data_IF_011356615821
#
_entry.id   IF_011356615821
#
_cell.length_a   1.000
_cell.length_b   1.000
_cell.length_c   1.000
_cell.angle_alpha   90.00
_cell.angle_beta   90.00
_cell.angle_gamma   90.00
#
_symmetry.space_group_name_H-M   'P 1'
#
loop_
_entity.id
_entity.type
_entity.pdbx_description
1 polymer ?
#
# COMPACT_ATOMS: atom_id res chain seq x y z
N UNK A 1 -92.04 -38.10 -11.33
CA UNK A 1 -90.46 -38.59 -11.06
C UNK A 1 -89.69 -39.90 -11.57
N UNK A 2 -90.35 -40.91 -11.49
CA UNK A 2 -89.96 -42.41 -12.13
C UNK A 2 -89.33 -42.01 -13.76
N UNK A 3 -90.29 -41.21 -14.46
CA UNK A 3 -89.93 -41.25 -16.05
C UNK A 3 -88.93 -40.30 -16.42
N UNK A 4 -88.68 -39.27 -15.50
CA UNK A 4 -87.31 -38.85 -15.60
C UNK A 4 -86.15 -38.99 -14.93
N UNK A 5 -85.95 -39.96 -14.01
CA UNK A 5 -84.96 -40.56 -13.68
C UNK A 5 -84.24 -41.68 -14.77
N UNK A 6 -85.78 -42.70 -15.16
CA UNK A 6 -85.15 -43.28 -16.66
C UNK A 6 -84.62 -42.33 -17.85
N UNK A 7 -85.34 -41.20 -18.20
CA UNK A 7 -84.58 -40.53 -19.09
C UNK A 7 -83.41 -39.70 -18.97
N UNK A 8 -82.72 -39.63 -17.68
CA UNK A 8 -81.73 -39.08 -17.28
C UNK A 8 -80.46 -40.25 -17.55
N UNK A 9 -80.99 -41.45 -16.91
CA UNK A 9 -80.51 -42.33 -16.32
C UNK A 9 -79.75 -42.88 -18.22
N UNK A 10 -80.92 -43.44 -19.16
CA UNK A 10 -80.73 -43.09 -20.36
C UNK A 10 -79.68 -42.34 -21.18
N UNK A 11 -80.01 -41.24 -21.32
CA UNK A 11 -78.95 -40.15 -21.62
C UNK A 11 -77.47 -40.15 -20.91
N UNK A 12 -77.41 -40.14 -19.80
CA UNK A 12 -75.58 -40.74 -18.90
C UNK A 12 -74.97 -42.04 -19.91
N UNK A 13 -76.28 -43.10 -19.72
CA UNK A 13 -75.78 -44.63 -20.36
C UNK A 13 -75.10 -44.45 -21.56
N UNK A 14 -76.05 -43.20 -23.04
CA UNK A 14 -75.51 -43.32 -24.46
C UNK A 14 -74.21 -42.11 -24.31
N UNK A 15 -74.28 -41.34 -23.31
CA UNK A 15 -73.15 -40.46 -23.44
C UNK A 15 -71.51 -41.19 -23.42
N UNK A 16 -71.65 -42.27 -21.92
CA UNK A 16 -70.84 -42.96 -21.43
C UNK A 16 -70.75 -43.84 -22.54
N UNK A 17 -71.40 -44.56 -23.33
CA UNK A 17 -71.20 -45.18 -24.38
C UNK A 17 -70.33 -44.86 -25.23
N UNK A 18 -70.83 -43.81 -25.81
CA UNK A 18 -69.58 -42.67 -26.48
C UNK A 18 -68.43 -42.26 -26.25
N UNK A 19 -68.23 -42.07 -24.93
CA UNK A 19 -66.63 -41.54 -24.17
C UNK A 19 -66.39 -43.18 -23.80
N UNK A 20 -66.82 -44.58 -23.47
CA UNK A 20 -66.14 -45.73 -23.94
C UNK A 20 -65.76 -45.91 -25.16
N UNK A 21 -66.77 -45.65 -26.53
CA UNK A 21 -66.02 -46.15 -27.67
C UNK A 21 -64.85 -44.84 -27.75
N UNK A 22 -64.95 -43.82 -27.86
CA UNK A 22 -63.69 -43.08 -27.78
C UNK A 22 -62.65 -43.51 -27.13
N UNK A 23 -62.89 -43.82 -25.71
CA UNK A 23 -61.94 -45.07 -24.90
C UNK A 23 -61.29 -45.93 -25.51
N UNK A 24 -62.04 -46.86 -25.89
CA UNK A 24 -61.47 -48.24 -26.92
C UNK A 24 -61.12 -47.61 -28.04
N UNK A 25 -61.08 -46.67 -28.86
CA UNK A 25 -60.27 -46.06 -29.76
C UNK A 25 -59.13 -45.60 -29.57
N UNK A 26 -58.97 -44.91 -28.17
CA UNK A 26 -57.55 -44.64 -27.75
C UNK A 26 -56.82 -45.83 -26.90
N UNK A 27 -57.40 -47.10 -26.82
CA UNK A 27 -57.16 -48.09 -26.40
C UNK A 27 -55.66 -48.69 -26.47
N UNK A 28 -55.31 -48.36 -27.84
CA UNK A 28 -53.94 -49.01 -28.03
C UNK A 28 -52.94 -48.05 -27.84
N UNK A 29 -53.32 -46.89 -27.46
CA UNK A 29 -51.69 -46.17 -26.97
C UNK A 29 -51.87 -46.11 -25.16
N UNK A 30 -53.09 -46.27 -24.38
CA UNK A 30 -53.28 -46.53 -23.21
C UNK A 30 -53.18 -47.72 -22.49
N UNK A 31 -53.00 -49.15 -23.03
CA UNK A 31 -52.67 -49.89 -22.22
C UNK A 31 -51.23 -50.50 -22.25
N UNK A 32 -50.13 -49.78 -22.89
CA UNK A 32 -49.15 -49.77 -22.53
C UNK A 32 -48.42 -48.81 -21.60
N UNK A 33 -49.44 -48.22 -20.80
CA UNK A 33 -48.77 -47.13 -20.05
C UNK A 33 -49.13 -47.57 -18.27
N UNK A 34 -50.42 -48.55 -18.26
CA UNK A 34 -50.61 -49.44 -17.05
C UNK A 34 -50.88 -50.95 -17.44
N UNK A 35 -49.09 -51.15 -16.92
CA UNK A 35 -49.05 -52.57 -16.83
C UNK A 35 -49.66 -53.09 -15.33
N UNK A 36 -51.01 -52.54 -14.64
CA UNK A 36 -51.32 -53.17 -13.28
C UNK A 36 -51.95 -54.19 -13.49
N UNK A 37 -51.68 -54.89 -12.71
CA UNK A 37 -52.30 -56.75 -12.45
C UNK A 37 -53.72 -56.54 -12.13
N UNK A 38 -54.46 -54.98 -12.04
CA UNK A 38 -55.90 -55.19 -11.82
C UNK A 38 -56.60 -55.15 -12.89
N UNK A 39 -56.02 -54.56 -13.68
CA UNK A 39 -56.81 -54.18 -15.34
C UNK A 39 -57.12 -55.82 -15.83
N UNK A 40 -56.47 -57.10 -15.52
CA UNK A 40 -56.67 -58.27 -16.34
C UNK A 40 -57.64 -59.10 -15.24
N UNK A 41 -57.56 -58.73 -13.86
CA UNK A 41 -58.85 -59.11 -13.67
C UNK A 41 -60.32 -58.44 -13.81
N UNK A 42 -60.19 -57.21 -13.79
CA UNK A 42 -61.16 -56.11 -14.01
C UNK A 42 -61.95 -57.17 -15.83
N UNK A 43 -61.34 -56.75 -16.63
CA UNK A 43 -62.00 -57.68 -17.94
C UNK A 43 -62.39 -58.97 -17.72
N UNK A 44 -61.97 -59.72 -16.56
CA UNK A 44 -62.40 -61.01 -16.43
C UNK A 44 -63.84 -60.73 -15.87
N UNK A 45 -63.95 -60.14 -14.95
CA UNK A 45 -65.23 -59.75 -14.47
C UNK A 45 -66.42 -59.32 -15.42
N UNK A 46 -66.05 -58.53 -16.08
CA UNK A 46 -66.88 -57.48 -17.20
C UNK A 46 -67.20 -58.73 -18.35
N UNK A 47 -66.27 -58.99 -18.72
CA UNK A 47 -66.85 -61.06 -20.04
C UNK A 47 -68.38 -61.45 -19.08
N UNK A 48 -67.81 -61.87 -17.72
CA UNK A 48 -69.14 -62.79 -17.33
C UNK A 48 -70.43 -61.82 -17.02
N UNK A 49 -70.38 -60.55 -17.11
CA UNK A 49 -71.16 -59.65 -16.54
C UNK A 49 -72.17 -59.48 -17.68
N UNK A 50 -73.92 -59.77 -17.27
CA UNK A 50 -75.04 -59.29 -19.02
C UNK A 50 -74.49 -57.77 -18.90
N UNK A 51 -74.59 -57.15 -20.42
CA UNK A 51 -74.44 -55.73 -20.76
C UNK A 51 -74.94 -54.82 -19.84
N UNK A 52 -75.82 -55.31 -19.38
CA UNK A 52 -76.04 -54.36 -18.13
C UNK A 52 -75.60 -53.85 -17.50
N UNK A 53 -75.37 -54.70 -16.67
CA UNK A 53 -74.46 -54.83 -15.22
C UNK A 53 -72.71 -54.46 -15.48
N UNK A 54 -72.30 -55.22 -16.32
CA UNK A 54 -71.04 -54.29 -17.11
C UNK A 54 -70.96 -52.83 -17.71
N UNK A 55 -72.38 -52.24 -18.02
CA UNK A 55 -71.90 -50.56 -18.57
C UNK A 55 -72.47 -49.91 -17.10
N UNK A 56 -72.85 -50.62 -16.04
CA UNK A 56 -73.06 -49.80 -14.18
C UNK A 56 -71.92 -50.02 -13.40
N UNK A 57 -70.96 -51.37 -13.72
CA UNK A 57 -69.58 -51.45 -13.09
C UNK A 57 -68.44 -50.65 -13.83
N UNK A 58 -68.68 -50.72 -15.22
CA UNK A 58 -67.91 -49.26 -15.53
C UNK A 58 -68.09 -48.26 -15.09
N UNK A 59 -69.30 -47.93 -15.25
CA UNK A 59 -69.49 -46.40 -14.73
C UNK A 59 -69.05 -46.62 -13.43
N UNK A 60 -69.26 -47.01 -12.76
CA UNK A 60 -69.07 -47.12 -11.33
C UNK A 60 -67.44 -47.06 -10.77
N UNK A 61 -66.87 -48.03 -11.95
CA UNK A 61 -65.14 -47.91 -11.68
C UNK A 61 -64.70 -46.74 -12.35
N UNK A 62 -65.61 -45.66 -13.49
CA UNK A 62 -64.92 -44.79 -13.82
C UNK A 62 -65.56 -43.48 -12.70
N UNK A 63 -66.30 -43.58 -11.93
CA UNK A 63 -66.87 -42.33 -10.96
C UNK A 63 -65.72 -43.11 -9.93
N UNK A 64 -65.40 -43.85 -9.56
CA UNK A 64 -64.92 -44.25 -8.57
C UNK A 64 -62.99 -44.29 -8.29
N UNK A 65 -62.62 -44.55 -9.63
CA UNK A 65 -61.41 -44.82 -10.28
C UNK A 65 -60.53 -43.85 -11.01
N UNK A 66 -61.37 -43.84 -12.05
CA UNK A 66 -60.90 -42.72 -13.18
C UNK A 66 -61.07 -41.25 -12.90
N UNK A 67 -62.63 -40.92 -12.46
CA UNK A 67 -62.31 -39.87 -12.24
C UNK A 67 -61.64 -38.93 -11.00
N UNK A 68 -61.51 -39.53 -9.72
CA UNK A 68 -60.77 -39.20 -9.16
C UNK A 68 -58.88 -39.24 -9.48
N UNK A 69 -58.40 -39.86 -10.35
CA UNK A 69 -57.35 -40.35 -10.38
C UNK A 69 -57.05 -39.18 -11.83
N UNK A 70 -58.09 -38.40 -12.20
CA UNK A 70 -58.09 -37.54 -13.07
C UNK A 70 -57.93 -36.14 -13.15
N UNK A 71 -58.86 -36.09 -11.55
CA UNK A 71 -58.90 -34.97 -10.68
C UNK A 71 -57.71 -34.82 -9.55
N UNK A 72 -56.96 -35.88 -9.24
CA UNK A 72 -55.72 -35.95 -8.17
C UNK A 72 -54.57 -35.76 -9.04
N UNK A 73 -54.34 -36.11 -10.37
CA UNK A 73 -53.30 -36.21 -11.37
C UNK A 73 -53.06 -34.91 -12.27
N UNK A 74 -51.98 -34.13 -12.45
CA UNK A 74 -51.98 -33.10 -13.39
C UNK A 74 -51.30 -33.25 -14.70
N UNK A 75 -51.75 -33.00 -15.69
CA UNK A 75 -50.54 -33.11 -16.99
C UNK A 75 -49.25 -32.64 -16.52
N UNK A 76 -47.97 -33.84 -17.39
CA UNK A 76 -46.80 -32.76 -17.17
C UNK A 76 -46.08 -34.01 -18.13
N UNK A 77 -44.49 -33.48 -18.19
CA UNK A 77 -43.61 -34.00 -19.23
C UNK A 77 -42.38 -34.95 -18.12
N UNK A 78 -42.82 -36.43 -17.99
CA UNK A 78 -41.70 -36.94 -17.47
C UNK A 78 -39.88 -36.54 -18.32
N UNK A 79 -39.55 -36.06 -17.57
CA UNK A 79 -37.76 -36.28 -18.59
C UNK A 79 -36.86 -37.43 -17.78
N UNK A 80 -35.97 -37.86 -19.02
CA UNK A 80 -34.98 -38.74 -18.66
C UNK A 80 -33.68 -38.90 -18.97
N UNK A 81 -32.67 -38.53 -18.20
CA UNK A 81 -31.68 -38.26 -18.90
C UNK A 81 -30.68 -39.60 -18.99
N UNK A 82 -30.06 -40.21 -20.00
CA UNK A 82 -29.41 -41.63 -20.43
C UNK A 82 -30.32 -42.68 -19.86
N UNK A 83 -31.94 -42.20 -19.68
CA UNK A 83 -32.70 -43.62 -19.07
C UNK A 83 -33.28 -43.58 -18.13
N UNK A 84 -32.71 -42.61 -17.15
CA UNK A 84 -32.84 -42.22 -15.55
C UNK A 84 -33.94 -40.97 -15.67
N UNK A 85 -34.80 -41.10 -14.84
CA UNK A 85 -36.05 -40.30 -14.86
C UNK A 85 -34.74 -39.24 -14.21
N UNK A 86 -35.43 -37.82 -14.39
CA UNK A 86 -35.15 -36.52 -13.97
C UNK A 86 -35.75 -36.07 -12.89
N UNK A 87 -36.63 -36.13 -13.17
CA UNK A 87 -38.72 -35.37 -13.18
C UNK A 87 -39.84 -35.02 -13.71
N UNK A 88 -40.99 -34.53 -13.03
CA UNK A 88 -42.10 -34.15 -14.29
C UNK A 88 -41.95 -32.64 -14.03
N UNK A 89 -41.69 -32.27 -15.47
CA UNK A 89 -41.60 -30.59 -15.61
C UNK A 89 -43.43 -30.44 -16.10
N UNK A 90 -43.57 -29.34 -16.16
CA UNK A 90 -44.68 -28.25 -16.62
C UNK A 90 -44.88 -28.73 -17.75
N UNK A 91 -43.73 -28.12 -18.73
CA UNK A 91 -43.51 -27.93 -20.34
C UNK A 91 -42.16 -28.03 -20.90
N UNK A 92 -42.30 -27.92 -21.99
CA UNK A 92 -40.45 -28.08 -23.02
C UNK A 92 -39.63 -26.61 -22.56
N UNK A 93 -40.44 -25.37 -22.47
CA UNK A 93 -40.11 -24.19 -21.69
C UNK A 93 -38.90 -24.00 -21.23
N UNK A 94 -39.47 -24.59 -19.85
CA UNK A 94 -38.95 -25.40 -18.36
C UNK A 94 -37.63 -25.97 -18.81
N UNK A 95 -37.91 -27.04 -20.27
CA UNK A 95 -36.47 -27.79 -20.37
C UNK A 95 -35.57 -27.01 -21.18
N UNK A 96 -35.98 -26.47 -21.41
CA UNK A 96 -35.01 -25.41 -22.87
C UNK A 96 -34.38 -24.52 -21.73
N UNK A 97 -34.99 -23.66 -21.00
CA UNK A 97 -34.67 -22.55 -20.28
C UNK A 97 -33.58 -23.27 -19.47
N UNK A 98 -33.70 -24.43 -18.52
CA UNK A 98 -32.88 -25.05 -17.72
C UNK A 98 -31.48 -25.44 -18.35
N UNK A 99 -31.69 -26.18 -19.36
CA UNK A 99 -30.47 -26.74 -20.47
C UNK A 99 -29.74 -25.25 -20.82
N UNK A 100 -30.52 -24.29 -21.12
CA UNK A 100 -29.38 -23.27 -21.92
C UNK A 100 -28.95 -22.43 -20.81
N UNK A 101 -29.54 -21.93 -19.48
CA UNK A 101 -28.80 -21.90 -18.58
C UNK A 101 -27.49 -22.25 -18.11
N UNK A 102 -27.59 -23.58 -17.88
CA UNK A 102 -26.53 -24.46 -17.36
C UNK A 102 -25.12 -24.59 -18.33
N UNK A 103 -25.98 -24.35 -19.55
CA UNK A 103 -24.69 -24.31 -20.85
C UNK A 103 -24.16 -23.18 -20.85
N UNK A 104 -24.74 -22.08 -21.28
CA UNK A 104 -24.60 -20.87 -20.48
C UNK A 104 -23.76 -20.73 -19.57
N UNK A 105 -23.76 -20.77 -18.44
CA UNK A 105 -22.92 -20.40 -17.32
C UNK A 105 -21.87 -21.52 -17.43
N UNK A 106 -21.69 -22.73 -17.95
CA UNK A 106 -20.83 -23.36 -18.27
C UNK A 106 -19.68 -22.77 -19.37
N UNK A 107 -20.16 -22.26 -20.27
CA UNK A 107 -19.35 -21.42 -21.16
C UNK A 107 -18.84 -20.60 -20.69
N UNK A 108 -19.40 -19.88 -19.99
CA UNK A 108 -18.91 -18.69 -19.60
C UNK A 108 -17.36 -18.72 -18.75
N UNK A 109 -17.57 -19.64 -17.82
CA UNK A 109 -16.74 -20.07 -17.14
C UNK A 109 -15.81 -21.00 -17.61
N UNK A 110 -15.56 -21.51 -18.80
CA UNK A 110 -14.77 -22.36 -19.04
C UNK A 110 -14.44 -21.48 -20.38
N UNK A 111 -15.03 -20.50 -21.06
CA UNK A 111 -14.41 -19.71 -22.37
C UNK A 111 -14.83 -20.56 -23.73
N UNK A 112 -14.95 -21.66 -23.68
CA UNK A 112 -15.60 -22.04 -25.26
C UNK A 112 -17.03 -22.98 -24.54
N UNK A 113 -17.74 -23.12 -25.91
CA UNK A 113 -19.20 -23.60 -26.02
C UNK A 113 -19.32 -24.95 -25.15
N UNK A 114 -19.94 -25.37 -24.31
CA UNK A 114 -20.09 -26.44 -23.57
C UNK A 114 -21.56 -26.68 -23.74
N UNK A 115 -21.61 -27.81 -24.21
CA UNK A 115 -23.38 -28.67 -24.35
C UNK A 115 -23.05 -29.84 -23.28
N UNK A 116 -24.00 -29.92 -23.05
CA UNK A 116 -24.68 -31.03 -22.25
C UNK A 116 -24.18 -32.50 -22.31
N UNK A 117 -23.56 -33.32 -21.94
CA UNK A 117 -23.47 -34.79 -23.03
C UNK A 117 -24.54 -35.92 -22.31
N UNK A 118 -25.81 -35.35 -22.07
CA UNK A 118 -27.13 -35.96 -21.89
C UNK A 118 -27.99 -36.05 -22.70
N UNK A 119 -28.32 -37.68 -23.02
CA UNK A 119 -29.54 -37.94 -24.21
C UNK A 119 -30.84 -37.74 -23.71
N UNK A 120 -30.99 -36.29 -23.95
CA UNK A 120 -32.58 -36.26 -22.85
C UNK A 120 -33.74 -36.45 -23.35
N UNK A 121 -34.67 -37.33 -22.90
CA UNK A 121 -36.00 -37.96 -23.40
C UNK A 121 -37.10 -37.25 -22.53
N UNK A 122 -38.33 -36.87 -23.06
CA UNK A 122 -39.54 -36.19 -22.66
C UNK A 122 -40.60 -37.12 -23.07
N UNK A 123 -41.10 -37.73 -22.29
CA UNK A 123 -42.32 -38.50 -22.02
C UNK A 123 -43.48 -37.91 -21.41
N UNK A 124 -44.79 -37.61 -22.05
CA UNK A 124 -46.11 -37.24 -21.50
C UNK A 124 -46.72 -37.96 -20.71
N UNK A 125 -46.66 -37.50 -19.14
CA UNK A 125 -47.59 -38.74 -18.26
C UNK A 125 -48.54 -37.59 -17.19
N UNK A 126 -49.37 -38.06 -16.37
CA UNK A 126 -50.09 -37.46 -15.40
C UNK A 126 -49.93 -37.77 -14.32
N UNK A 127 -49.49 -36.86 -13.76
CA UNK A 127 -49.01 -37.36 -12.18
C UNK A 127 -49.35 -36.29 -11.25
N UNK A 128 -49.57 -36.93 -9.68
CA UNK A 128 -49.79 -36.14 -8.44
C UNK A 128 -48.14 -35.78 -7.84
N UNK A 129 -46.97 -36.31 -7.99
CA UNK A 129 -46.08 -35.68 -7.45
C UNK A 129 -45.90 -34.49 -8.24
N UNK A 130 -45.45 -33.60 -7.46
CA UNK A 130 -44.90 -32.00 -7.68
C UNK A 130 -44.05 -32.11 -8.75
N UNK A 131 -44.60 -30.92 -9.86
CA UNK A 131 -43.65 -30.79 -10.62
C UNK A 131 -42.24 -29.85 -10.65
N UNK A 132 -41.05 -30.12 -11.07
CA UNK A 132 -40.03 -29.84 -10.65
C UNK A 132 -39.78 -28.23 -11.27
N UNK A 133 -39.36 -27.13 -10.41
CA UNK A 133 -38.88 -25.75 -10.97
C UNK A 133 -38.19 -25.86 -11.82
N UNK A 134 -37.52 -24.40 -12.77
CA UNK A 134 -36.38 -24.43 -13.46
C UNK A 134 -35.29 -24.71 -12.56
N UNK A 135 -34.99 -24.34 -11.09
CA UNK A 135 -34.03 -24.43 -10.54
C UNK A 135 -33.70 -26.22 -10.01
N UNK A 136 -34.90 -26.77 -9.53
CA UNK A 136 -34.30 -27.94 -9.24
C UNK A 136 -34.28 -29.07 -10.61
N UNK A 137 -34.73 -28.37 -11.87
CA UNK A 137 -34.30 -28.87 -12.96
C UNK A 137 -32.71 -28.70 -12.96
N UNK A 138 -32.63 -27.33 -12.94
CA UNK A 138 -30.59 -26.82 -13.64
C UNK A 138 -30.30 -28.08 -12.31
N UNK A 139 -30.33 -28.61 -11.52
CA UNK A 139 -29.79 -29.07 -10.06
C UNK A 139 -29.48 -30.48 -10.63
N UNK A 140 -31.04 -30.73 -11.38
CA UNK A 140 -30.85 -32.32 -11.50
C UNK A 140 -29.99 -32.48 -12.67
N UNK A 141 -30.25 -32.07 -14.01
CA UNK A 141 -29.31 -32.12 -15.29
C UNK A 141 -27.38 -31.86 -14.97
N UNK A 142 -27.39 -31.00 -13.70
CA UNK A 142 -25.93 -30.81 -12.94
C UNK A 142 -25.10 -32.23 -12.49
N UNK A 143 -25.90 -32.59 -11.63
CA UNK A 143 -25.90 -34.10 -11.36
C UNK A 143 -26.05 -34.93 -11.79
N UNK A 144 -26.77 -35.15 -12.98
CA UNK A 144 -26.82 -36.23 -14.01
C UNK A 144 -25.96 -36.43 -14.77
N UNK A 145 -24.87 -34.60 -15.29
CA UNK A 145 -24.03 -35.01 -16.27
C UNK A 145 -23.05 -35.47 -15.77
N UNK A 146 -22.78 -35.74 -14.24
CA UNK A 146 -21.62 -36.01 -13.72
C UNK A 146 -20.27 -35.52 -13.66
N UNK A 147 -20.15 -34.75 -14.92
CA UNK A 147 -19.16 -33.44 -14.91
C UNK A 147 -19.05 -32.31 -14.62
N UNK A 148 -20.04 -32.22 -14.71
CA UNK A 148 -20.65 -30.38 -13.71
C UNK A 148 -20.53 -30.39 -12.48
N UNK A 149 -20.60 -29.36 -11.90
CA UNK A 149 -20.81 -29.02 -10.79
C UNK A 149 -20.62 -27.34 -10.39
N UNK A 150 -21.10 -27.00 -9.00
CA UNK A 150 -21.42 -25.41 -8.79
C UNK A 150 -20.23 -25.09 -7.98
N UNK A 151 -19.22 -24.62 -9.01
CA UNK A 151 -17.67 -23.83 -8.30
C UNK A 151 -18.14 -21.97 -8.05
N UNK A 152 -16.88 -22.04 -7.69
CA UNK A 152 -16.87 -21.09 -7.03
C UNK A 152 -16.02 -19.93 -7.59
N UNK A 153 -16.31 -19.28 -8.86
CA UNK A 153 -15.63 -18.38 -9.79
C UNK A 153 -14.93 -16.95 -8.73
N UNK A 154 -13.61 -16.83 -8.86
CA UNK A 154 -12.84 -15.97 -8.31
C UNK A 154 -12.63 -14.66 -9.08
N UNK A 155 -12.89 -13.49 -9.13
CA UNK A 155 -12.28 -12.46 -9.71
C UNK A 155 -12.30 -11.99 -9.37
N UNK A 156 -10.56 -10.67 -9.67
CA UNK A 156 -10.12 -9.60 -9.42
C UNK A 156 -9.94 -8.96 -10.22
N UNK A 157 -10.67 -7.64 -9.70
CA UNK A 157 -10.48 -6.69 -10.68
C UNK A 157 -11.84 -6.49 -11.74
N UNK A 158 -12.94 -7.68 -11.82
CA UNK A 158 -13.49 -8.10 -12.71
C UNK A 158 -12.64 -8.79 -13.79
N UNK A 159 -11.76 -9.34 -13.71
CA UNK A 159 -11.31 -10.47 -14.41
C UNK A 159 -11.59 -12.08 -13.61
N UNK A 160 -12.08 -13.05 -14.22
CA UNK A 160 -12.03 -14.56 -13.55
C UNK A 160 -10.12 -14.68 -13.67
N UNK A 161 -10.04 -15.14 -12.71
CA UNK A 161 -8.38 -15.25 -11.88
C UNK A 161 -8.54 -16.60 -11.25
N UNK A 162 -9.07 -17.14 -10.37
CA UNK A 162 -9.32 -18.69 -10.44
C UNK A 162 -10.73 -19.19 -9.82
N UNK A 163 -10.49 -20.42 -9.72
CA UNK A 163 -12.24 -21.43 -9.31
C UNK A 163 -11.60 -22.28 -8.46
N UNK A 164 -12.36 -22.30 -7.53
CA UNK A 164 -12.63 -23.01 -6.25
C UNK A 164 -13.64 -24.11 -6.27
N UNK A 165 -13.35 -24.99 -5.38
CA UNK A 165 -14.40 -26.37 -5.34
C UNK A 165 -15.47 -25.80 -5.35
N UNK A 166 -16.02 -25.17 -4.28
CA UNK A 166 -16.84 -24.13 -3.37
C UNK A 166 -16.85 -22.99 -3.15
N UNK A 167 -17.29 -22.23 -2.15
CA UNK A 167 -17.65 -20.58 -1.82
C UNK A 167 -16.81 -20.89 -0.85
N UNK A 168 -16.40 -21.94 0.17
CA UNK A 168 -16.01 -21.76 1.51
C UNK A 168 -14.18 -22.08 1.49
N UNK A 169 -13.83 -22.75 0.29
CA UNK A 169 -12.55 -23.27 0.02
C UNK A 169 -12.25 -21.60 -0.69
N UNK A 170 -12.79 -21.12 -1.42
CA UNK A 170 -12.19 -20.08 -2.09
C UNK A 170 -12.33 -18.89 -0.72
N UNK A 171 -13.10 -18.60 0.14
CA UNK A 171 -13.16 -17.62 1.30
C UNK A 171 -11.96 -18.35 2.33
N UNK A 172 -11.95 -19.68 2.47
CA UNK A 172 -10.46 -19.97 3.31
C UNK A 172 -9.11 -19.74 2.89
N UNK A 173 -9.20 -19.48 0.97
CA UNK A 173 -7.98 -19.30 0.42
C UNK A 173 -7.71 -17.57 1.19
N UNK A 174 -8.48 -17.24 0.04
CA UNK A 174 -8.78 -15.50 0.29
C UNK A 174 -8.27 -15.21 2.45
N UNK A 175 -8.60 -15.79 3.15
CA UNK A 175 -8.27 -15.35 4.22
C UNK A 175 -7.05 -15.93 4.52
N UNK A 176 -6.60 -17.36 4.32
CA UNK A 176 -5.26 -17.75 4.36
C UNK A 176 -4.61 -16.65 3.93
N UNK A 177 -4.43 -16.24 2.78
CA UNK A 177 -3.90 -15.10 2.09
C UNK A 177 -3.87 -14.01 3.18
N UNK A 178 -4.64 -13.26 3.59
CA UNK A 178 -4.78 -12.22 4.50
C UNK A 178 -3.75 -12.64 6.11
N UNK A 179 -3.72 -13.49 6.38
CA UNK A 179 -2.91 -14.14 7.49
C UNK A 179 -1.88 -14.48 7.26
N UNK A 180 -1.22 -14.08 5.94
CA UNK A 180 -0.03 -14.39 5.76
C UNK A 180 0.78 -13.11 6.03
N UNK A 181 -0.03 -12.05 5.50
CA UNK A 181 0.74 -10.95 5.84
C UNK A 181 0.09 -9.60 6.93
N UNK A 182 -0.48 -10.63 7.99
CA UNK A 182 -1.24 -9.58 9.13
C UNK A 182 -0.70 -10.20 10.17
N UNK A 183 -0.81 -9.53 11.05
CA UNK A 183 -1.10 -9.98 12.55
C UNK A 183 -2.38 -9.79 13.70
N UNK A 184 -2.31 -10.22 14.52
CA UNK A 184 -3.75 -10.07 15.68
C UNK A 184 -3.69 -8.68 16.20
N UNK A 185 -2.48 -7.63 16.08
CA UNK A 185 -2.54 -6.18 16.66
C UNK A 185 -3.39 -4.88 14.71
N UNK A 186 -3.24 -5.59 13.87
CA UNK A 186 -3.90 -5.51 12.80
C UNK A 186 -5.20 -5.40 12.21
N UNK A 187 -6.00 -3.96 12.03
CA UNK A 187 -6.93 -3.87 11.55
C UNK A 187 -7.53 -3.36 10.01
N UNK A 188 -8.96 -3.14 9.93
CA UNK A 188 -9.15 -2.84 8.59
C UNK A 188 -8.07 -3.90 7.22
N UNK A 189 -8.82 -4.88 7.41
CA UNK A 189 -7.38 -5.91 6.67
C UNK A 189 -8.21 -6.13 5.39
N UNK A 190 -8.05 -5.67 4.58
CA UNK A 190 -8.47 -5.78 2.88
C UNK A 190 -7.71 -6.39 2.06
N UNK A 191 -8.00 -6.97 0.89
CA UNK A 191 -7.24 -6.53 -0.59
C UNK A 191 -7.37 -4.90 -1.13
N UNK A 192 -6.25 -4.96 -1.75
CA UNK A 192 -6.44 -3.51 -2.44
C UNK A 192 -7.34 -3.89 -3.77
N UNK A 193 -6.99 -4.68 -4.64
CA UNK A 193 -7.81 -5.41 -5.67
C UNK A 193 -9.79 -5.77 -4.88
N UNK A 194 -10.47 -4.99 -5.99
CA UNK A 194 -11.43 -5.90 -6.11
C UNK A 194 -11.76 -7.39 -6.37
N UNK A 195 -12.12 -8.38 -4.74
CA UNK A 195 -12.37 -9.46 -5.13
C UNK A 195 -13.65 -9.84 -5.07
N UNK A 196 -14.33 -10.84 -6.17
CA UNK A 196 -15.37 -11.02 -5.99
C UNK A 196 -15.40 -12.09 -6.22
N UNK A 197 -16.37 -13.23 -5.42
CA UNK A 197 -17.01 -14.46 -5.17
C UNK A 197 -18.02 -14.99 -5.78
N UNK A 198 -18.42 -15.33 -7.03
CA UNK A 198 -19.76 -16.14 -7.23
C UNK A 198 -19.88 -17.47 -7.55
N UNK A 199 -20.75 -17.99 -7.33
CA UNK A 199 -21.20 -19.48 -7.68
C UNK A 199 -21.97 -19.59 -9.22
N UNK A 200 -21.04 -20.43 -9.94
CA UNK A 200 -21.22 -21.13 -11.80
C UNK A 200 -21.56 -22.09 -11.33
N UNK A 201 -22.19 -22.72 -12.36
CA UNK A 201 -21.92 -24.00 -12.91
C UNK A 201 -20.92 -24.42 -14.05
N UNK A 202 -20.04 -25.19 -13.94
CA UNK A 202 -18.63 -25.31 -15.09
C UNK A 202 -18.42 -26.99 -14.69
N UNK A 203 -17.55 -27.24 -15.44
CA UNK A 203 -16.87 -28.52 -15.55
C UNK A 203 -15.83 -28.66 -14.17
N UNK A 204 -16.38 -29.58 -13.38
CA UNK A 204 -15.57 -29.90 -12.28
C UNK A 204 -14.31 -29.98 -12.15
N UNK A 205 -13.65 -29.95 -13.19
CA UNK A 205 -11.93 -30.52 -13.96
C UNK A 205 -11.65 -28.64 -13.71
N UNK A 206 -12.48 -28.05 -13.79
CA UNK A 206 -12.04 -26.36 -13.76
C UNK A 206 -11.39 -26.09 -12.46
N UNK A 207 -11.96 -26.55 -11.09
CA UNK A 207 -11.74 -26.55 -9.96
C UNK A 207 -10.20 -26.28 -9.43
N UNK A 208 -9.64 -25.31 -9.48
CA UNK A 208 -8.46 -25.81 -8.72
C UNK A 208 -8.18 -26.32 -7.22
N UNK A 209 -6.56 -27.33 -7.00
CA UNK A 209 -6.54 -27.61 -5.52
C UNK A 209 -6.23 -26.17 -4.88
N UNK A 210 -6.34 -26.35 -3.31
CA UNK A 210 -6.29 -25.43 -2.40
C UNK A 210 -4.99 -24.74 -2.76
N UNK A 211 -3.89 -25.37 -2.68
CA UNK A 211 -2.32 -25.28 -3.46
C UNK A 211 -2.55 -24.13 -4.50
N UNK A 212 -2.67 -24.57 -5.41
CA UNK A 212 -2.89 -23.98 -6.68
C UNK A 212 -3.74 -22.42 -6.46
N UNK A 213 -4.98 -22.78 -6.07
CA UNK A 213 -5.93 -21.64 -5.85
C UNK A 213 -4.93 -20.47 -4.94
N UNK A 214 -4.49 -20.53 -3.97
CA UNK A 214 -3.47 -20.25 -3.17
C UNK A 214 -2.16 -19.29 -3.59
N UNK A 215 -1.64 -19.91 -5.21
CA UNK A 215 -0.13 -19.54 -5.62
C UNK A 215 -0.90 -18.81 -6.73
N UNK A 216 -2.20 -18.65 -7.04
CA UNK A 216 -2.74 -18.22 -8.47
C UNK A 216 -2.97 -16.82 -7.86
N UNK A 217 -3.62 -16.70 -6.39
CA UNK A 217 -4.25 -15.66 -5.71
C UNK A 217 -3.75 -14.86 -5.14
N UNK A 218 -2.53 -15.41 -4.45
CA UNK A 218 -1.31 -14.70 -3.94
C UNK A 218 0.01 -14.08 -4.75
N UNK A 219 -0.05 -14.17 -6.33
CA UNK A 219 0.09 -13.81 -7.04
C UNK A 219 -0.24 -12.01 -7.30
N UNK A 220 -1.50 -12.01 -7.53
CA UNK A 220 -1.92 -10.75 -7.90
C UNK A 220 -3.26 -10.27 -7.12
N UNK A 221 -2.57 -10.53 -5.26
CA UNK A 221 -3.59 -9.56 -4.66
C UNK A 221 -2.73 -9.37 -3.49
N UNK A 222 -2.82 -8.01 -3.64
CA UNK A 222 -2.17 -7.18 -2.19
C UNK A 222 -2.82 -7.22 -0.84
N UNK A 223 -2.61 -7.22 0.04
CA UNK A 223 -2.98 -7.43 1.31
C UNK A 223 -2.58 -5.84 2.32
N UNK A 224 -3.65 -4.98 2.28
CA UNK A 224 -3.72 -3.35 2.87
C UNK A 224 -4.17 -3.71 4.40
N UNK A 225 -3.48 -3.29 5.56
CA UNK A 225 -4.19 -3.14 7.03
C UNK A 225 -3.68 -2.46 7.48
N UNK A 226 -4.13 -1.91 8.26
CA UNK A 226 -3.72 -0.42 9.77
C UNK A 226 -3.31 -1.38 10.80
N UNK A 227 -2.56 -0.79 11.92
CA UNK A 227 -2.27 -0.85 12.86
C UNK A 227 -2.13 0.11 13.82
N UNK A 228 -2.72 0.68 15.11
CA UNK A 228 -2.09 1.49 15.67
C UNK A 228 -0.72 1.27 16.77
N UNK A 229 0.38 2.11 16.78
CA UNK A 229 1.54 1.94 17.43
C UNK A 229 1.69 2.67 18.40
N UNK A 230 2.60 2.75 19.87
CA UNK A 230 2.78 3.48 20.11
C UNK A 230 4.32 3.19 20.75
N UNK A 231 5.09 4.30 20.46
CA UNK A 231 6.63 4.29 20.93
C UNK A 231 6.88 5.64 21.76
N UNK A 232 8.38 5.63 22.12
CA UNK A 232 8.86 6.95 22.38
C UNK A 232 9.87 6.93 21.42
N UNK A 233 9.74 9.16 21.39
CA UNK A 233 10.95 9.39 20.67
C UNK A 233 11.61 10.63 21.93
N UNK A 234 12.60 10.10 20.87
CA UNK A 234 13.83 11.45 21.67
C UNK A 234 13.71 12.56 21.07
N UNK A 235 13.44 13.94 22.28
CA UNK A 235 12.91 15.01 21.33
C UNK A 235 15.13 15.91 21.81
N UNK A 236 15.74 16.34 20.59
CA UNK A 236 16.79 16.92 20.90
C UNK A 236 16.80 17.70 21.28
N UNK A 237 17.89 18.23 22.19
CA UNK A 237 18.44 20.16 22.72
C UNK A 237 19.08 20.14 21.64
N UNK A 238 19.39 21.63 22.25
CA UNK A 238 20.10 22.85 21.59
C UNK A 238 20.58 23.12 22.49
N UNK A 239 22.24 24.20 21.92
CA UNK A 239 23.44 24.54 22.58
C UNK A 239 23.04 25.96 22.69
N UNK A 240 22.81 26.35 23.66
CA UNK A 240 23.12 27.81 23.60
C UNK A 240 24.65 28.21 24.28
N UNK A 241 25.07 29.18 23.46
CA UNK A 241 26.32 29.77 23.81
C UNK A 241 25.86 31.16 24.75
N UNK A 242 26.26 31.59 26.18
CA UNK A 242 26.38 32.39 26.66
C UNK A 242 27.73 32.77 27.10
N UNK A 243 27.68 34.51 26.76
CA UNK A 243 28.78 35.30 26.88
C UNK A 243 29.58 35.72 28.01
N UNK A 244 30.66 35.30 28.30
CA UNK A 244 30.91 36.03 29.75
C UNK A 244 32.49 37.27 29.74
N UNK A 245 32.39 37.93 29.59
CA UNK A 245 33.12 39.66 29.61
C UNK A 245 34.20 39.05 30.17
N UNK A 246 33.99 38.09 31.54
CA UNK A 246 35.30 38.51 32.58
C UNK A 246 36.18 37.24 32.26
N UNK A 247 35.77 36.36 31.01
CA UNK A 247 37.09 35.25 30.52
C UNK A 247 37.89 35.54 29.50
N UNK A 248 38.83 35.01 29.06
CA UNK A 248 39.68 35.32 27.85
C UNK A 248 39.08 35.17 26.77
N UNK A 249 38.70 35.20 25.39
CA UNK A 249 38.50 34.80 24.17
C UNK A 249 38.26 33.17 24.24
N UNK A 250 39.36 32.91 24.71
CA UNK A 250 39.82 31.08 24.41
C UNK A 250 39.39 30.12 25.38
N UNK A 251 38.06 30.74 26.31
CA UNK A 251 37.57 30.67 27.65
C UNK A 251 36.24 29.81 27.11
N UNK A 252 36.23 28.27 27.17
CA UNK A 252 34.89 27.81 26.81
C UNK A 252 34.45 26.79 27.94
N UNK A 253 33.67 26.43 28.06
CA UNK A 253 32.86 25.48 29.72
C UNK A 253 31.59 25.43 29.31
N UNK A 254 31.28 23.67 29.56
CA UNK A 254 29.61 23.62 29.39
C UNK A 254 29.53 23.76 30.93
N UNK A 255 28.48 24.72 31.18
CA UNK A 255 27.86 25.14 32.62
C UNK A 255 26.53 24.38 32.73
N UNK A 256 25.53 23.69 31.21
CA UNK A 256 24.97 23.03 31.75
C UNK A 256 25.02 22.06 30.63
N UNK A 257 24.84 20.71 31.44
CA UNK A 257 24.81 19.48 30.10
C UNK A 257 23.29 19.68 29.67
N UNK A 258 23.19 19.45 28.45
CA UNK A 258 22.39 18.98 27.97
C UNK A 258 21.70 17.53 28.15
N UNK A 259 20.28 17.49 28.04
CA UNK A 259 19.62 16.53 28.14
C UNK A 259 18.77 16.33 27.04
N UNK A 260 18.56 15.32 26.44
CA UNK A 260 17.73 14.98 25.46
C UNK A 260 16.12 14.92 26.04
N UNK A 261 14.84 15.58 25.67
CA UNK A 261 13.71 15.07 26.08
C UNK A 261 13.22 13.52 25.76
N UNK A 262 11.74 13.47 25.95
CA UNK A 262 11.05 12.28 25.72
C UNK A 262 9.93 12.55 25.19
N UNK A 263 9.17 12.23 24.09
CA UNK A 263 7.76 12.39 23.49
C UNK A 263 7.55 10.84 23.79
N UNK A 264 5.90 10.67 24.35
CA UNK A 264 5.52 9.06 23.25
C UNK A 264 4.41 9.72 22.03
N UNK A 265 4.58 8.92 21.01
CA UNK A 265 3.74 9.20 19.97
C UNK A 265 2.87 7.81 19.62
N UNK A 266 1.73 8.34 18.70
CA UNK A 266 0.99 7.20 19.27
C UNK A 266 1.12 7.68 17.49
N UNK A 267 0.98 6.42 16.85
CA UNK A 267 0.93 6.69 14.73
C UNK A 267 -0.27 5.64 14.36
N UNK A 268 -0.82 5.50 13.82
CA UNK A 268 -1.48 4.72 12.26
C UNK A 268 -0.58 4.17 11.73
N UNK A 269 -0.32 2.88 11.65
CA UNK A 269 1.10 2.54 10.02
C UNK A 269 -0.53 1.91 9.51
N UNK A 270 0.27 2.42 8.09
CA UNK A 270 -0.44 1.17 6.80
C UNK A 270 0.67 0.50 6.51
N UNK A 271 0.15 -0.49 6.23
CA UNK A 271 0.76 -2.10 5.53
C UNK A 271 0.52 -2.43 4.44
N UNK A 272 1.12 -3.09 3.83
CA UNK A 272 1.20 -3.08 1.95
C UNK A 272 1.72 -4.67 1.92
N UNK A 273 1.28 -5.81 1.75
CA UNK A 273 1.83 -6.97 2.56
C UNK A 273 2.62 -7.26 3.45
N UNK A 274 2.50 -6.78 4.31
CA UNK A 274 3.04 -6.25 5.65
C UNK A 274 3.93 -5.36 6.05
N UNK A 275 4.84 -4.79 4.92
CA UNK A 275 5.56 -3.57 4.51
C UNK A 275 4.85 -2.86 4.93
N UNK A 276 5.90 -1.87 5.62
CA UNK A 276 5.11 -0.64 6.20
C UNK A 276 5.17 0.60 5.06
N UNK A 277 3.94 1.22 4.49
CA UNK A 277 4.09 1.94 3.71
C UNK A 277 3.78 3.20 3.74
N UNK A 278 2.81 3.88 4.88
CA UNK A 278 2.29 5.13 5.59
C UNK A 278 2.78 4.96 6.70
N UNK A 279 2.98 6.06 7.48
CA UNK A 279 3.24 6.14 8.99
C UNK A 279 2.10 7.36 9.11
N UNK A 280 1.41 7.83 9.59
CA UNK A 280 0.48 8.54 10.14
C UNK A 280 0.39 8.96 11.78
N UNK A 281 1.05 10.19 12.02
CA UNK A 281 0.98 10.45 13.14
C UNK A 281 -0.24 11.04 13.89
N UNK A 282 -0.63 10.58 14.63
CA UNK A 282 -2.41 10.94 15.61
C UNK A 282 -2.01 11.91 16.70
N UNK A 283 -1.20 11.28 17.30
CA UNK A 283 -1.10 12.09 18.44
C UNK A 283 0.35 11.82 19.29
N UNK A 284 1.02 13.05 19.70
CA UNK A 284 2.59 13.43 19.81
C UNK A 284 2.50 14.00 21.33
N UNK A 285 2.70 13.72 22.42
CA UNK A 285 2.98 13.78 23.74
C UNK A 285 3.91 13.99 24.26
N UNK A 286 4.49 15.01 25.01
CA UNK A 286 5.94 15.47 25.34
C UNK A 286 5.49 14.61 27.09
N UNK A 287 6.59 13.89 27.59
CA UNK A 287 6.95 12.69 28.52
C UNK A 287 7.47 14.46 29.27
N UNK A 288 8.84 14.16 29.11
CA UNK A 288 9.80 15.16 29.26
C UNK A 288 10.47 16.03 28.46
N UNK A 289 10.49 17.20 29.04
CA UNK A 289 11.17 18.33 27.71
C UNK A 289 12.66 17.96 28.26
N UNK A 290 13.14 18.35 26.94
CA UNK A 290 14.26 18.82 26.68
C UNK A 290 15.11 19.94 27.19
N UNK A 291 16.28 19.75 27.81
CA UNK A 291 17.18 20.59 28.49
C UNK A 291 18.13 21.02 27.56
N UNK A 292 18.27 22.25 27.24
CA UNK A 292 19.48 22.69 26.50
C UNK A 292 20.93 22.36 27.28
N UNK A 293 21.91 22.28 26.05
CA UNK A 293 23.50 22.67 27.27
C UNK A 293 23.39 24.09 26.46
N UNK A 294 24.07 24.56 27.85
CA UNK A 294 24.06 25.97 27.78
C UNK A 294 26.06 26.00 28.16
N UNK A 295 26.98 26.85 26.77
CA UNK A 295 28.30 26.31 26.86
C UNK A 295 28.70 28.28 26.68
N UNK A 296 29.38 28.52 27.91
CA UNK A 296 29.89 29.89 28.46
C UNK A 296 31.14 30.13 27.11
N UNK A 297 31.22 31.33 26.58
CA UNK A 297 32.50 31.36 26.24
C UNK A 297 33.01 33.00 26.65
N UNK A 298 34.24 33.03 26.33
CA UNK A 298 34.99 34.23 27.08
C UNK A 298 34.94 35.25 25.73
N UNK A 299 34.79 36.52 26.23
CA UNK A 299 34.82 37.57 25.51
C UNK A 299 36.14 38.55 25.48
N UNK A 300 36.82 38.84 26.80
CA UNK A 300 37.66 39.12 27.22
C UNK A 300 38.75 39.52 26.21
N UNK A 301 39.24 40.26 26.22
CA UNK A 301 40.77 40.12 24.91
C UNK A 301 41.91 40.64 25.64
N UNK A 302 42.66 39.43 25.50
CA UNK A 302 43.86 39.58 26.67
C UNK A 302 44.90 39.58 25.60
N UNK A 303 44.95 39.56 24.52
CA UNK A 303 46.27 39.73 23.25
C UNK A 303 46.62 38.10 23.36
N UNK A 304 46.05 37.11 23.16
CA UNK A 304 46.15 35.74 22.48
C UNK A 304 45.34 35.65 21.26
N UNK A 305 46.07 35.10 20.32
CA UNK A 305 45.63 35.48 18.77
C UNK A 305 44.92 34.04 19.03
N UNK A 306 43.86 33.91 17.96
CA UNK A 306 43.27 32.55 17.33
C UNK A 306 43.58 31.78 16.38
N UNK A 307 45.29 32.15 15.92
CA UNK A 307 45.55 31.63 14.75
C UNK A 307 45.02 31.69 13.26
N UNK A 308 44.07 32.39 13.28
CA UNK A 308 43.44 32.80 11.90
C UNK A 308 43.78 34.21 11.85
N UNK A 309 44.43 34.64 10.65
CA UNK A 309 44.87 36.28 10.17
C UNK A 309 44.12 36.65 9.02
N UNK A 310 43.77 38.05 9.47
CA UNK A 310 43.02 38.75 8.59
C UNK A 310 43.89 39.50 8.23
N UNK A 311 43.23 39.89 6.98
CA UNK A 311 44.68 40.62 6.06
C UNK A 311 44.35 41.84 6.17
N UNK A 312 45.59 42.61 7.06
CA UNK A 312 45.54 43.80 7.58
C UNK A 312 45.34 45.33 6.87
N UNK A 313 44.93 45.22 5.75
CA UNK A 313 44.64 45.94 5.15
C UNK A 313 42.81 46.20 4.30
N UNK A 314 42.10 47.02 3.95
CA UNK A 314 40.61 47.12 3.26
C UNK A 314 41.06 46.79 1.80
N UNK A 315 41.82 47.46 1.59
CA UNK A 315 42.58 47.67 -0.04
C UNK A 315 44.04 48.02 -0.20
N UNK A 316 44.09 47.17 -1.47
CA UNK A 316 45.50 47.19 -1.61
C UNK A 316 45.98 46.15 -2.86
N UNK A 317 47.07 46.85 -3.41
CA UNK A 317 47.53 45.85 -4.86
C UNK A 317 48.75 45.16 -4.23
N UNK A 318 48.99 44.00 -4.48
CA UNK A 318 50.15 43.51 -4.11
C UNK A 318 51.11 43.32 -5.36
N UNK A 319 51.71 43.65 -4.17
CA UNK A 319 53.69 43.92 -5.24
C UNK A 319 54.96 43.46 -5.46
N UNK A 320 54.62 42.78 -3.86
CA UNK A 320 56.06 41.94 -3.58
C UNK A 320 55.87 40.52 -3.03
N UNK A 321 56.09 39.25 -3.13
CA UNK A 321 55.98 38.25 -2.59
C UNK A 321 57.25 38.04 -1.45
N UNK A 322 56.97 37.31 -0.18
CA UNK A 322 58.25 36.28 0.12
C UNK A 322 58.73 35.53 -0.58
N UNK A 323 60.13 35.94 -1.01
CA UNK A 323 60.65 35.34 -1.61
C UNK A 323 62.82 35.89 -1.67
N UNK A 324 63.56 35.43 -1.75
CA UNK A 324 64.67 35.80 -1.91
C UNK A 324 65.37 36.71 -3.18
N UNK A 325 65.18 37.81 -3.06
CA UNK A 325 65.95 38.94 -3.98
C UNK A 325 66.88 39.78 -3.94
N UNK A 326 67.63 39.70 -4.51
CA UNK A 326 69.35 40.99 -4.65
C UNK A 326 70.05 40.60 -3.58
N UNK A 327 69.83 38.80 -3.52
CA UNK A 327 71.43 38.35 -2.63
C UNK A 327 70.46 38.59 -1.08
N UNK A 328 69.53 38.82 -0.93
CA UNK A 328 68.35 38.73 1.01
C UNK A 328 67.43 38.14 0.56
N UNK A 329 66.69 37.69 1.94
CA UNK A 329 65.41 37.32 1.45
C UNK A 329 64.63 38.46 1.73
N UNK A 330 63.48 38.52 1.34
CA UNK A 330 62.39 39.36 1.48
C UNK A 330 61.42 38.62 2.48
N UNK A 331 61.39 39.18 4.03
CA UNK A 331 61.05 38.82 4.82
C UNK A 331 59.35 38.61 5.22
N UNK A 332 58.97 39.21 4.12
CA UNK A 332 57.19 39.57 3.80
C UNK A 332 56.80 39.70 2.72
N UNK A 333 55.26 40.27 2.91
CA UNK A 333 54.74 40.61 1.47
C UNK A 333 54.87 41.90 1.62
N UNK A 334 55.09 43.11 0.45
CA UNK A 334 54.28 44.48 0.28
C UNK A 334 53.29 44.30 -0.30
N UNK A 335 52.23 45.10 0.29
CA UNK A 335 50.94 45.56 -0.16
C UNK A 335 50.70 47.38 -0.78
N UNK A 336 51.04 47.48 -1.42
CA UNK A 336 50.84 48.95 -1.89
C UNK A 336 49.55 49.09 -1.66
N UNK A 337 49.15 50.45 -1.24
CA UNK A 337 48.50 51.64 -0.54
C UNK A 337 49.21 52.66 -1.00
N UNK A 338 47.92 53.47 -0.53
CA UNK A 338 48.34 54.99 -0.14
C UNK A 338 48.32 55.34 1.38
N UNK A 339 49.73 56.55 1.64
CA UNK A 339 50.20 56.80 2.79
C UNK A 339 49.21 57.29 3.38
N UNK A 340 48.85 56.98 4.67
CA UNK A 340 47.41 57.58 6.01
C UNK A 340 46.64 56.32 5.71
N UNK A 341 46.85 54.92 4.92
CA UNK A 341 45.68 54.14 5.15
C UNK A 341 45.96 53.58 6.07
N UNK A 342 44.65 53.13 6.97
CA UNK A 342 44.52 52.64 7.99
C UNK A 342 45.17 51.03 8.11
N UNK A 343 46.38 50.85 9.08
CA UNK A 343 46.43 49.59 9.44
C UNK A 343 45.91 48.95 10.07
N UNK A 344 45.54 47.50 9.99
CA UNK A 344 44.60 46.47 11.27
C UNK A 344 45.52 45.72 11.79
N UNK A 345 45.36 45.41 13.11
CA UNK A 345 45.96 43.97 13.16
C UNK A 345 45.26 42.65 12.94
N UNK A 346 46.12 41.71 12.38
CA UNK A 346 45.59 40.52 11.81
C UNK A 346 45.11 39.76 12.90
N UNK A 347 45.53 39.55 14.06
CA UNK A 347 44.85 38.99 14.62
C UNK A 347 45.24 39.76 16.33
N UNK A 348 43.97 38.93 17.16
CA UNK A 348 44.49 39.37 18.41
C UNK A 348 46.13 39.24 19.30
N UNK A 349 46.73 40.14 19.74
CA UNK A 349 48.06 40.66 20.00
C UNK A 349 48.28 41.55 21.24
N UNK A 350 49.45 41.21 21.52
CA UNK A 350 50.12 42.05 22.59
C UNK A 350 51.13 42.91 21.36
N UNK A 351 51.07 44.18 21.99
CA UNK A 351 52.09 45.10 20.77
C UNK A 351 53.95 44.83 21.81
N UNK A 352 54.60 44.34 21.50
CA UNK A 352 56.08 43.69 21.57
C UNK A 352 57.36 45.08 21.14
N UNK A 353 56.60 45.50 20.10
CA UNK A 353 57.62 46.66 19.24
C UNK A 353 56.51 47.32 18.98
N UNK A 354 56.97 48.89 19.03
CA UNK A 354 56.09 50.20 18.35
C UNK A 354 57.15 51.07 17.82
N UNK A 355 58.23 51.07 17.30
CA UNK A 355 59.10 51.83 17.10
C UNK A 355 59.10 53.19 15.54
N UNK A 356 60.43 53.48 15.58
CA UNK A 356 60.99 54.19 14.20
C UNK A 356 62.37 53.73 14.66
N UNK A 357 62.83 52.77 13.22
CA UNK A 357 63.97 52.21 13.68
C UNK A 357 64.78 53.32 13.15
N UNK A 358 64.17 54.52 12.05
CA UNK A 358 64.96 55.27 11.15
C UNK A 358 65.64 54.32 9.75
N UNK A 359 65.61 53.40 9.82
CA UNK A 359 65.74 52.56 8.49
C UNK A 359 65.15 51.25 8.51
N UNK A 360 65.25 50.20 7.55
CA UNK A 360 64.96 49.06 7.01
C UNK A 360 63.72 49.31 7.24
N UNK A 361 62.88 48.94 8.32
CA UNK A 361 61.37 48.71 8.31
C UNK A 361 60.99 50.02 8.32
N UNK A 362 61.45 50.87 8.83
CA UNK A 362 61.38 52.32 9.02
C UNK A 362 60.23 52.48 10.59
N UNK A 363 59.32 53.18 10.48
CA UNK A 363 57.86 52.71 11.28
C UNK A 363 57.89 51.61 11.47
N UNK A 364 57.88 50.64 12.50
CA UNK A 364 56.94 49.65 12.30
C UNK A 364 56.68 49.04 14.23
N UNK A 365 55.70 48.11 13.58
CA UNK A 365 54.97 47.18 15.09
C UNK A 365 55.31 45.51 14.68
N UNK A 366 55.09 45.18 15.81
CA UNK A 366 55.18 43.69 15.96
C UNK A 366 54.07 43.22 17.26
N UNK A 367 53.23 42.45 16.63
CA UNK A 367 52.32 41.91 17.93
C UNK A 367 52.78 40.92 17.96
N UNK A 368 52.90 39.85 19.19
CA UNK A 368 53.24 38.77 19.55
C UNK A 368 51.66 37.76 20.26
N UNK A 369 51.21 37.10 19.78
CA UNK A 369 49.74 36.34 19.41
C UNK A 369 49.90 35.30 20.99
N UNK A 370 51.15 35.67 21.17
CA UNK A 370 50.73 34.23 22.40
C UNK A 370 50.76 33.00 22.34
N UNK A 371 50.72 32.71 21.39
CA UNK A 371 50.37 31.15 20.62
C UNK A 371 51.35 30.69 19.82
N UNK A 372 52.82 31.54 19.79
CA UNK A 372 53.90 31.35 19.10
C UNK A 372 53.84 31.55 17.57
N UNK A 373 53.13 32.41 17.33
CA UNK A 373 52.67 33.68 16.08
C UNK A 373 53.40 35.00 16.32
N UNK A 374 54.20 35.50 15.66
CA UNK A 374 54.28 37.26 15.52
C UNK A 374 53.71 37.42 14.51
N UNK A 375 53.30 39.02 14.06
CA UNK A 375 53.53 39.50 12.71
C UNK A 375 53.50 41.16 13.21
N UNK A 376 54.55 41.17 11.79
CA UNK A 376 55.51 42.48 11.59
C UNK A 376 54.63 43.40 10.68
N UNK A 377 54.15 45.30 11.00
CA UNK A 377 53.93 45.81 10.07
C UNK A 377 54.78 46.66 10.01
N UNK A 378 55.53 46.93 8.86
CA UNK A 378 56.33 48.24 8.33
C UNK A 378 56.00 49.35 7.72
N UNK A 379 57.17 50.17 7.35
CA UNK A 379 57.08 51.75 6.86
C UNK A 379 55.54 52.61 6.84
N UNK A 380 55.43 52.39 8.46
CA UNK A 380 54.38 53.27 8.76
C UNK A 380 55.01 54.60 8.50
N UNK A 381 53.22 55.71 8.83
CA UNK A 381 53.74 57.17 8.98
C UNK A 381 53.20 57.55 9.77
N UNK A 382 52.58 56.28 10.73
CA UNK A 382 52.27 57.27 11.71
C UNK A 382 51.86 55.29 12.77
N UNK A 383 52.46 55.52 13.95
CA UNK A 383 51.96 54.40 14.70
C UNK A 383 50.83 54.99 16.11
N UNK A 384 49.80 54.17 15.87
CA UNK A 384 48.71 54.65 16.98
C UNK A 384 48.22 53.91 17.84
N UNK A 385 49.53 52.99 18.09
CA UNK A 385 49.65 51.93 19.57
C UNK A 385 51.04 51.85 20.13
N UNK A 386 51.11 51.95 21.48
CA UNK A 386 52.25 51.85 22.21
C UNK A 386 52.74 50.26 22.34
N UNK A 387 54.03 49.95 23.06
CA UNK A 387 54.44 48.96 23.30
C UNK A 387 53.38 48.51 25.06
N UNK A 388 53.52 47.03 25.08
CA UNK A 388 52.37 46.71 26.01
C UNK A 388 51.26 46.61 26.19
N UNK A 389 50.74 47.53 24.50
CA UNK A 389 48.94 47.52 24.66
C UNK A 389 48.40 46.17 24.07
N UNK A 390 47.14 46.06 24.56
CA UNK A 390 46.39 44.50 24.03
C UNK A 390 45.64 45.08 22.77
N UNK A 391 45.72 44.28 21.95
CA UNK A 391 44.49 44.87 20.63
C UNK A 391 44.09 43.72 20.12
N UNK A 392 42.70 43.90 19.38
CA UNK A 392 41.89 43.41 19.24
C UNK A 392 42.23 42.82 17.34
N UNK A 393 41.85 41.59 16.86
CA UNK A 393 41.44 41.50 15.44
C UNK A 393 40.71 42.71 14.98
N UNK A 394 41.63 43.27 14.05
CA UNK A 394 40.64 44.24 13.03
C UNK A 394 41.15 45.32 13.71
N UNK A 395 41.89 45.83 15.16
CA UNK A 395 41.79 46.63 15.76
C UNK A 395 42.74 48.07 14.63
N UNK A 396 42.47 49.10 14.51
CA UNK A 396 43.59 50.10 13.71
C UNK A 396 44.57 50.18 14.50
N UNK A 397 46.19 50.04 14.36
CA UNK A 397 47.30 49.93 15.04
C UNK A 397 48.06 50.58 14.31
N UNK A 398 47.94 51.19 13.22
CA UNK A 398 48.77 52.07 12.68
C UNK A 398 48.31 52.89 11.32
N UNK A 399 49.00 53.88 10.79
CA UNK A 399 48.88 54.39 9.21
C UNK A 399 49.74 53.79 8.51
N UNK A 400 49.83 53.42 6.83
CA UNK A 400 50.40 52.54 6.28
C UNK A 400 51.47 54.23 5.58
N UNK A 401 52.72 54.07 5.13
CA UNK A 401 53.49 55.02 5.12
C UNK A 401 54.56 55.04 3.79
N UNK A 402 55.92 55.38 3.54
CA UNK A 402 56.57 55.49 2.85
C UNK A 402 58.16 55.11 3.98
N UNK A 403 58.21 54.86 5.33
CA UNK A 403 59.61 54.98 5.95
C UNK A 403 60.72 54.43 5.90
N UNK A 404 61.34 54.56 6.46
CA UNK A 404 63.15 53.31 6.15
C UNK A 404 63.41 52.88 4.99
N UNK A 405 63.50 51.80 4.30
CA UNK A 405 64.16 51.45 3.35
C UNK A 405 62.73 51.10 2.37
N UNK A 406 61.87 51.88 1.90
CA UNK A 406 61.01 52.18 0.96
C UNK A 406 61.04 52.60 0.02
N UNK A 407 60.53 52.48 -1.32
CA UNK A 407 60.46 52.97 -2.44
C UNK A 407 59.36 53.71 -3.16
N UNK A 408 58.32 53.06 -2.70
CA UNK A 408 56.76 53.73 -2.82
C UNK A 408 56.20 53.81 -1.06
N UNK A 409 54.99 54.27 -1.36
CA UNK A 409 53.95 53.85 -0.30
C UNK A 409 53.13 52.16 -0.25
N UNK A 410 53.48 51.68 0.71
CA UNK A 410 53.08 50.15 0.89
C UNK A 410 52.98 49.63 2.22
N UNK A 411 52.59 49.19 3.01
CA UNK A 411 52.76 48.24 3.84
C UNK A 411 53.52 47.07 3.73
N UNK A 412 54.53 47.05 4.43
CA UNK A 412 55.59 45.59 4.58
C UNK A 412 54.92 44.51 5.94
N UNK A 413 54.42 43.97 5.33
CA UNK A 413 53.55 42.77 6.69
C UNK A 413 54.44 41.33 6.21
N UNK A 414 54.95 40.94 7.57
CA UNK A 414 55.31 40.06 7.52
C UNK A 414 54.39 39.00 9.28
N UNK A 415 54.44 37.66 8.97
CA UNK A 415 53.98 36.32 9.48
C UNK A 415 55.60 35.41 10.01
N UNK A 416 55.49 35.63 10.94
CA UNK A 416 56.54 34.69 11.87
C UNK A 416 55.74 33.66 12.58
N UNK A 417 56.52 32.48 12.85
CA UNK A 417 56.18 31.28 13.57
C UNK A 417 57.35 31.11 14.20
N UNK A 418 57.43 31.11 15.73
CA UNK A 418 58.43 30.79 16.54
C UNK A 418 59.55 31.09 16.69
N UNK A 419 59.31 32.84 15.92
CA UNK A 419 60.52 33.57 15.87
C UNK A 419 61.48 33.71 14.29
N UNK A 420 60.83 32.36 13.23
CA UNK A 420 61.13 32.62 12.17
C UNK A 420 60.02 33.03 11.09
N UNK A 421 60.84 33.78 9.88
CA UNK A 421 59.71 34.44 9.20
C UNK A 421 59.57 33.22 7.92
N UNK A 422 57.78 33.32 8.13
CA UNK A 422 57.59 32.75 7.16
C UNK A 422 56.64 33.28 5.72
N UNK A 423 56.06 32.39 4.91
CA UNK A 423 55.22 32.82 3.23
C UNK A 423 54.10 33.45 4.10
N UNK A 424 53.55 35.13 4.50
CA UNK A 424 52.27 35.08 4.59
C UNK A 424 51.36 34.85 4.40
N UNK A 425 51.32 34.26 2.48
CA UNK A 425 50.62 33.99 2.25
C UNK A 425 49.77 32.42 2.16
N UNK A 426 50.42 32.12 2.87
CA UNK A 426 50.09 30.84 3.45
C UNK A 426 49.01 30.52 4.85
N UNK A 427 48.93 32.06 5.55
CA UNK A 427 48.04 32.55 6.21
C UNK A 427 47.39 32.98 6.54
N UNK A 428 47.36 34.34 5.73
CA UNK A 428 46.43 35.37 5.22
C UNK A 428 46.08 34.87 3.73
N UNK A 429 44.69 35.28 3.11
CA UNK A 429 44.00 35.16 1.72
C UNK A 429 44.47 36.46 1.01
N UNK A 430 45.72 36.60 0.94
CA UNK A 430 45.72 38.06 -0.37
C UNK A 430 45.16 37.91 -1.57
N UNK A 431 44.36 39.04 -1.79
CA UNK A 431 43.99 38.44 -3.47
C UNK A 431 44.42 39.63 -3.94
#
# INVERSE_FOLDING_TARGET
>A
MRNLLSFVLGVISRLFYLLLRLILLLDRTICRIYDLPVWSRFAGVLRQAGRRRSVCALSVFGLLFLLPALLLTRPGTLLLADGQPLGVIEDSATLLNAVNAVESSASAVSGTDYYLPLRLQARPVRTAAPLLTQEELEHNLITASGELDTLAVISVDGRQTAIAADTDGAQAALDRIKAAYTTAADENVHFLQTVRVNKAVAPAALAETDSALYDTLSQCLDVTATRAVTYTEQIPFDTVTQKNENQDQTYRETVQQGCAGTAQVTAEIETVDGEERTRTILARTVLRQATDEIVEVGTRNVGIGTGEFAVPLNSYTFTSAFKYRWGRLHGGVDLAVDEGTPVYAADNGKVIVAEDSGNGYGSYIILDHQNGFKTLYGHNSQLLVSVGDVVGKGEKIALSGNTGNSTGPHLHFEVQVNDEKVDPTQYVQLS
#
